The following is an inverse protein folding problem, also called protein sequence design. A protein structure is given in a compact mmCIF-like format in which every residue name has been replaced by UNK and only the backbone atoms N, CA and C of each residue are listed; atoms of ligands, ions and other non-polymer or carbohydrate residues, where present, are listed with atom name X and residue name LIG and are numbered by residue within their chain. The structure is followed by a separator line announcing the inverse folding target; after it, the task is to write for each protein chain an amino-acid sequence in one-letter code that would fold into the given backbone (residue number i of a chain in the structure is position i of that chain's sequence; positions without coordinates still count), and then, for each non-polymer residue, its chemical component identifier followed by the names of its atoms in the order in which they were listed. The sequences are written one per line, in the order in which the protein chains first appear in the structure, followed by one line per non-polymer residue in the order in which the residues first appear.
data_IF_726446205639
#
_entry.id   IF_726446205639
#
_cell.length_a   1.000
_cell.length_b   1.000
_cell.length_c   1.000
_cell.angle_alpha   90.00
_cell.angle_beta   90.00
_cell.angle_gamma   90.00
#
_symmetry.space_group_name_H-M   'P 1'
#
loop_
_entity.id
_entity.type
_entity.pdbx_description
1 polymer ?
#
# COMPACT_ATOMS: atom_id res chain seq x y z
N UNK A 1 -78.45 18.62 24.20
CA UNK A 1 -77.63 17.42 23.44
C UNK A 1 -76.62 18.56 23.32
N UNK A 2 -75.18 17.76 24.34
CA UNK A 2 -73.95 18.78 24.33
C UNK A 2 -73.17 17.75 24.81
N UNK A 3 -72.42 17.33 23.34
CA UNK A 3 -70.72 16.61 23.63
C UNK A 3 -69.85 17.77 23.98
N UNK A 4 -69.17 17.61 25.14
CA UNK A 4 -68.49 17.97 25.91
C UNK A 4 -66.86 16.43 26.61
N UNK A 5 -66.32 16.37 25.60
CA UNK A 5 -65.00 15.56 26.13
C UNK A 5 -64.09 16.26 26.70
N UNK A 6 -63.69 16.06 28.00
CA UNK A 6 -62.34 16.98 28.54
C UNK A 6 -61.60 16.18 29.03
N UNK A 7 -60.48 16.87 28.24
CA UNK A 7 -59.28 16.85 27.96
C UNK A 7 -58.44 16.25 28.84
N UNK A 8 -57.77 14.97 28.66
CA UNK A 8 -56.70 14.30 29.33
C UNK A 8 -55.37 15.43 29.25
N UNK A 9 -54.75 15.80 30.61
CA UNK A 9 -53.77 16.54 30.35
C UNK A 9 -53.38 15.69 31.54
N UNK A 10 -52.50 15.01 31.02
CA UNK A 10 -51.43 14.16 32.13
C UNK A 10 -50.43 14.35 32.25
N UNK A 11 -50.29 14.90 34.27
CA UNK A 11 -49.35 16.02 34.38
C UNK A 11 -48.20 15.03 34.27
N UNK A 12 -47.51 15.60 33.35
CA UNK A 12 -45.84 14.60 33.71
C UNK A 12 -45.20 15.55 34.65
N UNK A 13 -45.67 14.93 35.82
CA UNK A 13 -44.13 15.41 37.44
C UNK A 13 -43.00 15.93 36.59
N UNK A 14 -43.10 17.06 37.20
CA UNK A 14 -41.65 18.03 37.23
C UNK A 14 -40.49 16.90 37.09
N UNK A 15 -40.72 16.31 38.24
CA UNK A 15 -39.34 15.49 38.87
C UNK A 15 -38.92 14.29 37.37
N UNK A 16 -40.11 13.60 36.62
CA UNK A 16 -39.68 12.75 35.50
C UNK A 16 -38.79 13.37 34.55
N UNK A 17 -39.34 14.06 34.06
CA UNK A 17 -38.50 15.13 33.27
C UNK A 17 -37.17 15.28 33.22
N UNK A 18 -37.16 15.32 34.54
CA UNK A 18 -35.35 15.94 35.22
C UNK A 18 -34.82 14.44 35.45
N UNK A 19 -35.20 13.33 35.30
CA UNK A 19 -34.45 11.95 35.45
C UNK A 19 -34.43 11.43 34.09
N UNK A 20 -35.18 11.77 33.36
CA UNK A 20 -34.67 11.08 32.21
C UNK A 20 -33.52 12.30 31.38
N UNK A 21 -33.41 13.44 31.82
CA UNK A 21 -32.41 14.19 31.00
C UNK A 21 -30.76 13.92 31.92
N UNK A 22 -31.30 13.61 33.33
CA UNK A 22 -29.70 12.96 34.27
C UNK A 22 -29.74 11.57 33.36
N UNK A 23 -30.64 10.78 32.88
CA UNK A 23 -30.47 9.34 32.24
C UNK A 23 -29.46 9.56 30.49
N UNK A 24 -30.42 10.77 29.78
CA UNK A 24 -29.76 11.14 28.46
C UNK A 24 -28.08 11.37 28.43
N UNK A 25 -27.63 12.72 29.70
CA UNK A 25 -26.74 12.86 29.99
C UNK A 25 -25.58 11.44 30.25
N UNK A 26 -26.21 10.68 30.89
CA UNK A 26 -24.97 9.25 31.47
C UNK A 26 -24.93 8.85 30.05
N UNK A 27 -25.94 8.91 29.07
CA UNK A 27 -25.75 7.97 27.87
C UNK A 27 -24.90 8.87 26.99
N UNK A 28 -24.80 10.29 26.98
CA UNK A 28 -24.11 10.62 26.16
C UNK A 28 -23.02 10.53 26.21
N UNK A 29 -22.58 10.92 27.93
CA UNK A 29 -20.86 10.25 28.38
C UNK A 29 -20.35 9.13 27.89
N UNK A 30 -21.37 7.87 27.96
CA UNK A 30 -20.93 6.79 27.73
C UNK A 30 -20.61 6.43 25.87
N UNK A 31 -21.35 7.28 25.28
CA UNK A 31 -21.05 7.07 23.99
C UNK A 31 -19.69 7.93 23.60
N UNK A 32 -19.80 9.05 23.93
CA UNK A 32 -18.62 10.16 23.69
C UNK A 32 -17.19 9.52 23.93
N UNK A 33 -17.38 8.41 25.29
CA UNK A 33 -16.04 7.59 25.38
C UNK A 33 -15.89 6.94 24.68
N UNK A 34 -16.95 6.33 23.97
CA UNK A 34 -16.96 4.98 23.72
C UNK A 34 -16.13 5.77 22.12
N UNK A 35 -16.61 6.83 21.61
CA UNK A 35 -16.25 7.79 20.12
C UNK A 35 -15.04 8.21 20.40
N UNK A 36 -14.32 8.64 21.42
CA UNK A 36 -12.72 9.22 22.11
C UNK A 36 -12.15 7.51 21.94
N UNK A 37 -12.33 6.23 22.54
CA UNK A 37 -11.49 5.29 22.48
C UNK A 37 -11.41 4.48 21.10
N UNK A 38 -12.76 5.04 20.27
CA UNK A 38 -12.27 4.33 18.76
C UNK A 38 -11.62 5.26 18.28
N UNK A 39 -11.87 6.16 18.47
CA UNK A 39 -10.75 7.48 17.29
C UNK A 39 -9.29 7.15 18.01
N UNK A 40 -9.21 6.57 19.34
CA UNK A 40 -7.41 6.32 19.56
C UNK A 40 -7.04 5.09 19.40
N UNK A 41 -8.10 4.22 19.24
CA UNK A 41 -7.12 2.73 18.44
C UNK A 41 -7.57 2.53 16.84
N UNK A 42 -8.12 3.56 16.15
CA UNK A 42 -8.15 4.00 14.34
C UNK A 42 -7.21 5.21 14.27
N UNK A 43 -6.25 5.68 15.27
CA UNK A 43 -4.66 6.44 15.25
C UNK A 43 -3.41 5.35 15.39
N UNK A 44 -3.69 4.49 16.26
CA UNK A 44 -3.03 3.54 16.18
C UNK A 44 -2.62 2.55 15.45
N UNK A 45 -3.70 2.62 14.27
CA UNK A 45 -3.77 1.52 13.49
C UNK A 45 -3.82 2.27 12.18
N UNK A 46 -3.98 3.67 12.00
CA UNK A 46 -3.58 4.31 10.95
C UNK A 46 -2.26 4.95 11.20
N UNK A 47 -1.58 5.05 12.29
CA UNK A 47 -0.23 5.24 12.54
C UNK A 47 0.89 3.73 11.39
N UNK A 48 0.35 2.93 11.25
CA UNK A 48 0.60 1.59 10.65
C UNK A 48 0.59 1.68 9.34
N UNK A 49 -0.51 2.26 9.15
CA UNK A 49 -0.85 2.60 7.51
C UNK A 49 0.11 3.73 7.00
N UNK A 50 0.21 4.64 7.72
CA UNK A 50 1.54 6.21 7.50
C UNK A 50 2.63 5.55 7.25
N UNK A 51 3.13 4.60 8.35
CA UNK A 51 4.30 4.47 8.46
C UNK A 51 4.88 3.03 7.19
N UNK A 52 3.72 2.55 6.67
CA UNK A 52 4.16 1.36 5.81
C UNK A 52 4.40 1.97 4.33
N UNK A 53 3.43 2.99 4.15
CA UNK A 53 3.26 3.91 3.04
C UNK A 53 4.75 4.48 3.00
N UNK A 54 5.27 5.79 3.90
CA UNK A 54 6.70 6.01 4.14
C UNK A 54 7.73 4.92 3.29
N UNK A 55 7.56 3.80 4.13
CA UNK A 55 8.88 3.36 3.66
C UNK A 55 8.52 2.46 2.28
N UNK A 56 7.25 2.14 1.84
CA UNK A 56 7.34 1.92 0.62
C UNK A 56 7.76 2.95 -0.33
N UNK A 57 7.34 3.82 -0.39
CA UNK A 57 7.71 5.51 -1.21
C UNK A 57 9.51 5.44 -1.27
N UNK A 58 9.58 5.32 0.29
CA UNK A 58 11.96 5.51 0.39
C UNK A 58 12.03 4.55 -0.67
N UNK A 59 11.44 3.02 -0.72
CA UNK A 59 12.25 2.26 -1.39
C UNK A 59 11.99 2.07 -2.92
N UNK A 60 10.67 2.58 -2.98
CA UNK A 60 11.09 3.02 -4.81
C UNK A 60 11.83 4.22 -5.15
N UNK A 61 12.10 4.67 -4.55
CA UNK A 61 13.16 5.90 -4.61
C UNK A 61 14.82 5.35 -4.82
N UNK A 62 14.78 4.52 -3.85
CA UNK A 62 15.92 4.16 -3.92
C UNK A 62 16.27 3.28 -5.25
N UNK A 63 14.85 2.23 -5.82
CA UNK A 63 14.95 1.77 -6.73
C UNK A 63 14.90 2.57 -7.55
N UNK A 64 14.57 3.87 -8.26
CA UNK A 64 14.82 4.99 -9.44
C UNK A 64 15.94 5.37 -9.25
N UNK A 65 16.54 5.74 -7.99
CA UNK A 65 17.86 6.36 -8.04
C UNK A 65 18.87 4.93 -8.37
N UNK A 66 19.07 3.37 -7.93
CA UNK A 66 19.94 2.23 -8.84
C UNK A 66 19.25 2.10 -10.07
N UNK A 67 18.28 2.86 -10.52
CA UNK A 67 18.01 2.42 -12.15
C UNK A 67 18.39 3.53 -12.77
N UNK A 68 18.80 4.90 -12.01
CA UNK A 68 19.27 5.89 -12.73
C UNK A 68 20.98 5.73 -13.14
N UNK A 69 21.63 5.25 -11.58
CA UNK A 69 22.84 4.67 -12.22
C UNK A 69 23.16 3.24 -12.91
N UNK A 70 22.30 2.48 -12.98
CA UNK A 70 22.01 1.31 -14.52
C UNK A 70 22.37 2.19 -15.44
N UNK A 71 21.45 3.00 -15.85
CA UNK A 71 21.20 3.70 -16.79
C UNK A 71 22.32 4.64 -17.05
N UNK A 72 22.85 5.43 -16.44
CA UNK A 72 24.38 6.15 -16.68
C UNK A 72 25.27 4.80 -16.78
N UNK A 73 25.34 3.96 -16.78
CA UNK A 73 26.41 2.71 -16.50
C UNK A 73 26.42 2.43 -18.15
N UNK A 74 24.77 2.22 -18.91
CA UNK A 74 24.80 1.51 -19.63
C UNK A 74 24.82 3.05 -20.84
N UNK A 75 24.51 3.73 -20.76
CA UNK A 75 24.69 4.95 -22.17
C UNK A 75 26.69 4.85 -22.19
N UNK A 76 27.38 4.77 -20.96
CA UNK A 76 28.87 5.00 -20.78
C UNK A 76 29.23 4.08 -21.45
N UNK A 77 28.73 2.72 -21.49
CA UNK A 77 28.78 1.75 -21.76
C UNK A 77 28.66 1.70 -23.46
N UNK A 78 27.78 2.24 -23.87
CA UNK A 78 26.84 2.17 -25.04
C UNK A 78 28.12 3.13 -26.23
N UNK A 79 28.39 4.23 -25.45
CA UNK A 79 29.46 5.57 -26.03
C UNK A 79 31.18 4.93 -26.28
N UNK A 80 31.40 3.98 -25.54
CA UNK A 80 32.72 3.26 -25.31
C UNK A 80 32.94 1.78 -26.71
N UNK A 81 32.09 0.91 -26.37
CA UNK A 81 31.94 -0.03 -27.28
C UNK A 81 31.03 -0.32 -28.34
N UNK A 82 31.31 -0.35 -29.55
CA UNK A 82 30.47 -0.43 -30.76
C UNK A 82 29.96 -1.40 -30.90
N UNK A 83 30.52 -2.63 -30.23
CA UNK A 83 30.20 -4.13 -30.70
C UNK A 83 28.80 -4.24 -29.94
N UNK A 84 28.03 -5.05 -30.40
CA UNK A 84 26.72 -5.65 -29.29
C UNK A 84 27.27 -6.30 -28.76
N UNK A 85 27.94 -7.95 -29.14
CA UNK A 85 28.24 -8.69 -28.34
C UNK A 85 29.24 -8.11 -27.39
N UNK A 86 30.20 -6.89 -27.28
CA UNK A 86 31.02 -6.81 -26.22
C UNK A 86 30.42 -6.21 -25.32
N UNK A 87 29.38 -5.08 -25.78
CA UNK A 87 28.70 -4.10 -24.79
C UNK A 87 27.29 -5.39 -23.73
N UNK A 88 26.70 -6.81 -24.22
CA UNK A 88 26.42 -7.58 -23.72
C UNK A 88 27.31 -8.57 -22.67
N UNK A 89 28.48 -8.39 -23.14
CA UNK A 89 29.63 -9.15 -22.23
C UNK A 89 30.28 -8.39 -20.76
N UNK A 90 29.97 -6.95 -21.20
CA UNK A 90 30.48 -6.37 -20.26
C UNK A 90 28.77 -5.35 -19.19
N UNK A 91 28.00 -5.07 -19.91
CA UNK A 91 26.67 -4.94 -19.17
C UNK A 91 25.59 -6.01 -18.66
N UNK A 92 26.02 -7.41 -18.83
CA UNK A 92 25.13 -8.36 -19.06
C UNK A 92 23.42 -8.41 -19.42
N UNK A 93 23.07 -9.44 -19.50
CA UNK A 93 21.55 -9.36 -20.19
C UNK A 93 20.43 -8.74 -19.51
N UNK A 94 20.99 -9.53 -17.85
CA UNK A 94 19.35 -8.63 -16.97
C UNK A 94 20.22 -8.59 -16.24
N UNK A 95 19.64 -7.63 -15.05
CA UNK A 95 20.49 -6.84 -14.03
C UNK A 95 18.95 -7.04 -13.12
N UNK A 96 19.01 -8.07 -11.85
CA UNK A 96 18.20 -8.60 -11.19
C UNK A 96 18.68 -7.54 -9.67
N UNK A 97 18.22 -6.83 -8.64
CA UNK A 97 17.85 -5.63 -7.37
C UNK A 97 16.60 -6.25 -6.80
N UNK A 98 16.59 -6.04 -5.38
CA UNK A 98 16.01 -6.31 -3.95
C UNK A 98 16.38 -5.00 -3.56
N UNK A 99 15.03 -4.24 -3.16
CA UNK A 99 15.39 -3.01 -1.58
C UNK A 99 14.29 -3.69 -0.51
N UNK A 100 14.73 -3.95 0.85
CA UNK A 100 13.89 -3.94 1.66
C UNK A 100 13.40 -2.76 1.94
N UNK A 101 11.80 -3.18 2.15
CA UNK A 101 10.80 -2.01 2.55
C UNK A 101 10.31 -2.36 4.23
N UNK A 102 10.53 -3.47 4.35
CA UNK A 102 10.77 -4.02 5.67
C UNK A 102 11.14 -5.18 6.35
N UNK A 103 10.75 -5.58 7.57
CA UNK A 103 11.65 -6.84 7.95
C UNK A 103 10.73 -7.81 7.22
N UNK A 104 9.81 -7.75 6.71
CA UNK A 104 8.85 -8.74 5.99
C UNK A 104 7.96 -8.66 4.74
N UNK A 105 9.00 -7.47 4.27
CA UNK A 105 8.37 -7.07 2.70
C UNK A 105 9.73 -6.42 1.88
N UNK A 106 9.69 -6.72 0.62
CA UNK A 106 11.00 -6.56 -0.32
C UNK A 106 10.39 -5.89 -1.45
N UNK A 107 10.95 -5.23 -2.15
CA UNK A 107 10.92 -4.49 -3.83
C UNK A 107 11.98 -5.49 -4.32
N UNK A 108 11.38 -6.10 -4.91
CA UNK A 108 11.95 -6.58 -6.30
C UNK A 108 11.81 -6.04 -7.06
N UNK A 109 12.87 -6.00 -7.93
CA UNK A 109 12.87 -4.96 -9.79
C UNK A 109 14.06 -6.34 -10.61
N UNK A 110 13.44 -5.96 -11.83
CA UNK A 110 14.18 -6.67 -12.53
C UNK A 110 14.14 -6.08 -13.91
N UNK A 111 15.60 -6.06 -15.11
CA UNK A 111 15.65 -5.37 -15.81
C UNK A 111 16.58 -6.16 -16.85
N UNK A 112 15.88 -5.75 -18.04
CA UNK A 112 16.53 -6.68 -19.18
C UNK A 112 17.21 -5.44 -19.75
N UNK A 113 18.44 -5.86 -19.88
CA UNK A 113 19.70 -5.01 -21.31
C UNK A 113 18.91 -5.32 -22.70
N UNK A 114 19.00 -3.66 -22.91
CA UNK A 114 18.94 -3.53 -24.64
C UNK A 114 20.17 -2.94 -24.91
N UNK A 115 20.17 -3.34 -26.15
CA UNK A 115 21.37 -2.45 -27.08
C UNK A 115 20.36 -1.59 -28.46
N UNK A 116 20.67 -0.59 -28.15
CA UNK A 116 19.92 0.43 -29.04
C UNK A 116 20.65 0.78 -30.32
N UNK A 117 19.23 0.14 -30.80
CA UNK A 117 19.64 0.05 -32.21
C UNK A 117 19.49 0.98 -33.19
N UNK A 118 19.03 2.21 -32.63
CA UNK A 118 18.62 3.67 -33.02
C UNK A 118 18.98 4.60 -31.57
N UNK A 119 19.64 5.44 -32.00
CA UNK A 119 19.63 6.57 -30.64
C UNK A 119 19.20 6.81 -30.03
N UNK A 120 17.64 6.71 -30.11
CA UNK A 120 16.23 7.13 -29.06
C UNK A 120 16.13 5.65 -28.58
N UNK A 121 16.53 5.08 -28.72
CA UNK A 121 16.04 3.61 -28.30
C UNK A 121 16.09 3.25 -26.45
N UNK A 122 15.89 2.81 -25.62
CA UNK A 122 15.58 2.67 -24.36
C UNK A 122 17.01 1.92 -24.25
N UNK A 123 18.23 2.24 -23.29
CA UNK A 123 19.11 0.66 -22.86
C UNK A 123 18.35 -0.48 -22.55
N UNK A 124 17.22 0.02 -21.58
CA UNK A 124 16.46 -0.97 -21.37
C UNK A 124 15.00 -0.73 -20.93
N UNK A 125 14.86 -2.19 -20.46
CA UNK A 125 13.61 -2.57 -20.00
C UNK A 125 13.09 -3.16 -18.62
N UNK A 126 12.29 -2.60 -17.87
CA UNK A 126 11.53 -3.38 -16.73
C UNK A 126 10.87 -4.20 -17.52
N UNK A 127 11.53 -5.54 -16.25
CA UNK A 127 10.35 -6.91 -16.51
C UNK A 127 9.88 -7.04 -14.85
N UNK A 128 9.70 -6.84 -14.33
CA UNK A 128 9.78 -6.98 -13.11
C UNK A 128 9.75 -5.59 -12.37
N UNK A 129 8.53 -5.49 -11.03
CA UNK A 129 8.77 -4.49 -10.62
C UNK A 129 7.83 -4.78 -9.08
N UNK A 130 7.82 -5.95 -8.65
CA UNK A 130 6.69 -6.41 -7.45
C UNK A 130 7.33 -6.17 -6.16
N UNK A 131 6.66 -5.91 -4.97
CA UNK A 131 6.14 -5.95 -3.90
C UNK A 131 5.91 -7.38 -3.22
N UNK A 132 7.03 -8.16 -2.74
CA UNK A 132 7.46 -9.60 -2.28
C UNK A 132 7.39 -9.30 -0.67
N UNK A 133 6.55 -10.28 -0.06
CA UNK A 133 6.63 -10.70 1.34
C UNK A 133 7.34 -11.74 1.76
N UNK A 134 8.40 -11.30 2.55
CA UNK A 134 9.38 -12.72 2.54
C UNK A 134 8.71 -13.59 3.61
N UNK A 135 7.21 -13.63 3.77
CA UNK A 135 6.21 -14.84 4.84
C UNK A 135 5.54 -15.80 3.71
N UNK A 136 6.03 -15.97 2.94
CA UNK A 136 4.86 -16.85 2.04
C UNK A 136 6.08 -17.61 1.80
N UNK A 137 6.12 -18.44 2.75
CA UNK A 137 6.62 -19.95 2.30
C UNK A 137 5.65 -20.86 0.98
N UNK A 138 6.88 -21.36 -0.32
CA UNK A 138 5.98 -22.02 -1.19
C UNK A 138 4.79 -21.69 -1.82
N UNK A 139 5.29 -21.21 -3.55
CA UNK A 139 5.08 -20.38 -4.98
C UNK A 139 5.00 -22.38 -5.30
N UNK A 140 4.08 -22.95 -4.56
CA UNK A 140 3.63 -24.25 -5.36
C UNK A 140 3.53 -23.90 -6.95
N UNK A 141 4.47 -24.04 -7.86
CA UNK A 141 4.39 -24.02 -9.61
C UNK A 141 2.57 -25.02 -9.65
N UNK A 142 1.66 -24.20 -10.95
CA UNK A 142 0.96 -24.95 -10.73
C UNK A 142 0.96 -25.49 -12.23
N UNK A 143 1.14 -26.73 -11.59
CA UNK A 143 1.56 -28.12 -12.45
C UNK A 143 0.25 -27.94 -13.50
N UNK A 144 0.18 -27.03 -14.67
CA UNK A 144 -0.52 -27.37 -15.86
C UNK A 144 -0.95 -28.76 -15.95
N UNK A 145 -2.04 -29.23 -15.27
CA UNK A 145 -2.43 -30.55 -15.83
C UNK A 145 -2.43 -31.00 -16.82
N UNK A 146 -1.83 -31.54 -17.72
CA UNK A 146 -2.27 -32.06 -19.44
C UNK A 146 -3.49 -33.15 -19.24
N UNK A 147 -4.53 -32.14 -19.75
CA UNK A 147 -5.46 -33.21 -20.20
C UNK A 147 -5.32 -34.00 -21.27
N UNK A 148 -4.55 -35.08 -21.25
CA UNK A 148 -4.74 -35.63 -22.49
C UNK A 148 -6.48 -36.91 -22.55
N UNK A 149 -6.97 -36.00 -23.26
CA UNK A 149 -8.20 -37.20 -23.83
C UNK A 149 -8.57 -36.52 -25.32
#
# INVERSE_FOLDING_TARGET
MSIKRQKETTGVNVGTSSLLLVFVVMCLVSFATLATVSARADEKLNNKVTERSASYYSACNEAEERLAGIDDTLRTLYGTVSDRNDYFDQAGTSIDFAIPVSDVQTLSVSVKVNYPDNGEDRFYTITKWKLETTGSLIEEEPQTLNLLF
#
